data_IF_567134652320
#
_entry.id   IF_567134652320
#
_cell.length_a   1.000
_cell.length_b   1.000
_cell.length_c   1.000
_cell.angle_alpha   90.00
_cell.angle_beta   90.00
_cell.angle_gamma   90.00
#
_symmetry.space_group_name_H-M   'P 1'
#
loop_
_entity.id
_entity.type
_entity.pdbx_description
1 polymer ?
#
# COMPACT_ATOMS: atom_id res chain seq x y z
N UNK A 1 13.37 -4.90 5.92
CA UNK A 1 13.30 -6.57 5.56
C UNK A 1 13.98 -7.18 5.06
N UNK A 2 14.17 -8.71 5.26
CA UNK A 2 15.13 -9.55 4.95
C UNK A 2 14.69 -9.86 3.96
N UNK A 3 15.71 -10.68 2.98
CA UNK A 3 16.02 -11.13 1.80
C UNK A 3 14.69 -12.17 1.27
N UNK A 4 14.68 -13.12 2.28
CA UNK A 4 13.55 -14.84 2.16
C UNK A 4 12.12 -13.37 2.18
N UNK A 5 11.92 -12.76 3.23
CA UNK A 5 10.71 -12.10 2.75
C UNK A 5 10.44 -11.44 1.79
N UNK A 6 11.13 -10.56 1.25
CA UNK A 6 10.92 -10.19 -0.17
C UNK A 6 10.85 -10.72 -1.18
N UNK A 7 11.21 -12.47 -1.60
CA UNK A 7 11.24 -13.60 -2.31
C UNK A 7 9.85 -13.77 -2.46
N UNK A 8 9.12 -14.07 -0.97
CA UNK A 8 8.20 -14.81 -0.71
C UNK A 8 6.90 -13.80 -0.90
N UNK A 9 7.48 -12.58 -0.66
CA UNK A 9 6.11 -11.53 -0.95
C UNK A 9 6.40 -11.63 -2.53
N UNK A 10 7.03 -11.40 -3.16
CA UNK A 10 7.05 -11.57 -4.56
C UNK A 10 6.37 -12.32 -5.65
N UNK A 11 6.34 -14.47 -4.71
CA UNK A 11 5.82 -15.51 -5.06
C UNK A 11 4.22 -15.26 -5.01
N UNK A 12 3.91 -14.48 -4.02
CA UNK A 12 2.72 -14.58 -3.06
C UNK A 12 1.78 -13.43 -3.90
N UNK A 13 2.07 -12.88 -3.97
CA UNK A 13 1.56 -11.26 -5.11
C UNK A 13 0.68 -11.46 -5.81
N UNK A 14 1.23 -12.32 -6.36
CA UNK A 14 0.21 -12.52 -7.98
C UNK A 14 -1.41 -13.83 -8.07
N UNK A 15 -0.88 -14.10 -6.93
CA UNK A 15 -1.94 -15.23 -6.26
C UNK A 15 -3.21 -15.35 -4.80
N UNK A 16 -1.78 -15.03 -4.01
CA UNK A 16 -2.40 -14.64 -2.70
C UNK A 16 -3.47 -13.15 -2.39
N UNK A 17 -4.75 -14.14 -1.68
CA UNK A 17 -6.48 -13.35 -1.91
C UNK A 17 -6.06 -11.95 -1.29
N UNK A 18 -4.72 -11.64 -0.15
CA UNK A 18 -5.12 -10.37 0.80
C UNK A 18 -4.19 -9.05 -0.95
N UNK A 19 -3.33 -9.62 -1.72
CA UNK A 19 -2.66 -8.86 -2.03
C UNK A 19 -3.51 -8.81 -3.65
N UNK A 20 -4.00 -9.28 -4.12
CA UNK A 20 -5.12 -9.31 -5.03
C UNK A 20 -6.21 -8.50 -5.04
N UNK A 21 -6.84 -8.70 -3.89
CA UNK A 21 -7.56 -7.72 -3.39
C UNK A 21 -7.28 -6.24 -3.07
N UNK A 22 -6.02 -6.29 -2.92
CA UNK A 22 -5.55 -4.96 -2.75
C UNK A 22 -5.67 -4.09 -3.66
N UNK A 23 -4.86 -5.07 -5.03
CA UNK A 23 -5.18 -4.27 -6.55
C UNK A 23 -6.44 -3.90 -6.96
N UNK A 24 -7.46 -5.18 -6.47
CA UNK A 24 -8.79 -5.01 -6.56
C UNK A 24 -9.35 -3.08 -6.04
N UNK A 25 -8.93 -3.23 -4.89
CA UNK A 25 -9.43 -1.70 -3.68
C UNK A 25 -8.46 -0.56 -4.68
N UNK A 26 -7.61 -0.72 -4.98
CA UNK A 26 -6.28 0.07 -5.92
C UNK A 26 -7.56 0.70 -7.23
N UNK A 27 -7.78 -0.07 -8.04
CA UNK A 27 -8.47 0.02 -9.30
C UNK A 27 -9.35 0.83 -9.07
N UNK A 28 -10.12 0.29 -7.64
CA UNK A 28 -12.06 0.89 -7.66
C UNK A 28 -11.34 2.06 -7.45
N UNK A 29 -10.25 2.56 -6.61
CA UNK A 29 -10.04 3.85 -5.99
C UNK A 29 -9.43 4.90 -7.22
N UNK A 30 -9.15 4.45 -8.62
CA UNK A 30 -8.31 4.91 -9.84
C UNK A 30 -9.51 5.22 -10.43
N UNK A 31 -10.65 4.18 -10.60
CA UNK A 31 -11.66 4.35 -11.46
C UNK A 31 -12.83 5.64 -10.43
N UNK A 32 -12.74 5.69 -9.84
CA UNK A 32 -13.78 6.79 -8.86
C UNK A 32 -12.93 8.23 -8.60
N UNK A 33 -11.76 8.06 -8.44
CA UNK A 33 -11.46 8.99 -8.01
C UNK A 33 -10.00 9.84 -8.59
N UNK A 34 -9.59 9.02 -9.14
CA UNK A 34 -8.68 9.85 -10.82
C UNK A 34 -9.23 10.79 -11.73
N UNK A 35 -9.09 12.00 -12.30
CA UNK A 35 -9.39 12.14 -13.31
C UNK A 35 -9.74 11.66 -14.36
N UNK A 36 -10.29 11.81 -15.55
CA UNK A 36 -10.38 10.96 -16.81
C UNK A 36 -9.34 11.86 -17.36
N UNK A 37 -8.45 11.05 -17.60
CA UNK A 37 -6.94 11.88 -18.86
C UNK A 37 -6.33 10.23 -19.03
N UNK A 38 -5.32 10.92 -20.28
CA UNK A 38 -4.13 9.58 -20.74
C UNK A 38 -2.88 10.37 -20.11
N UNK A 39 -2.27 9.60 -20.00
CA UNK A 39 -0.63 10.06 -19.58
C UNK A 39 -0.13 10.69 -18.40
N UNK A 40 -0.66 9.94 -16.90
CA UNK A 40 -0.12 10.94 -15.84
C UNK A 40 1.51 10.33 -15.79
N UNK A 41 1.97 11.33 -15.01
CA UNK A 41 3.38 10.91 -14.45
C UNK A 41 3.05 10.17 -13.22
N UNK A 42 3.58 9.47 -12.67
CA UNK A 42 2.90 8.38 -11.86
C UNK A 42 4.51 7.88 -10.72
N UNK A 43 4.67 8.76 -9.53
CA UNK A 43 5.67 8.04 -8.50
C UNK A 43 4.95 6.89 -7.66
N UNK A 44 5.51 5.44 -7.58
CA UNK A 44 4.91 4.53 -6.82
C UNK A 44 6.25 5.03 -5.85
N UNK A 45 5.75 5.14 -4.47
CA UNK A 45 6.85 5.20 -3.92
C UNK A 45 6.70 4.20 -2.25
N UNK A 46 7.87 3.82 -2.44
CA UNK A 46 8.12 2.03 -1.90
C UNK A 46 7.57 1.18 -2.76
N UNK A 47 7.94 1.08 -3.89
CA UNK A 47 7.27 -0.09 -4.85
C UNK A 47 7.75 -1.10 -4.46
N UNK A 48 8.53 -1.81 -3.63
CA UNK A 48 8.60 -3.20 -3.41
C UNK A 48 9.09 -3.88 -4.38
N UNK A 49 8.53 -5.07 -4.41
CA UNK A 49 8.63 -6.18 -5.58
C UNK A 49 7.69 -5.73 -6.51
N UNK A 50 6.79 -4.45 -6.98
CA UNK A 50 6.35 -4.20 -8.15
C UNK A 50 4.93 -4.91 -8.42
N UNK A 51 4.15 -5.13 -7.34
CA UNK A 51 3.34 -5.98 -7.39
C UNK A 51 2.15 -4.51 -8.33
N UNK A 52 2.25 -3.59 -7.85
CA UNK A 52 0.86 -2.51 -8.62
C UNK A 52 1.30 -1.80 -9.78
N UNK A 53 2.56 -2.06 -10.38
CA UNK A 53 3.38 -1.60 -11.50
C UNK A 53 2.51 -1.57 -13.15
N UNK A 54 2.06 -3.45 -12.84
CA UNK A 54 1.38 -3.25 -13.94
C UNK A 54 0.21 -2.61 -14.04
N UNK A 55 -1.24 -2.48 -13.07
CA UNK A 55 -1.61 -1.24 -12.66
C UNK A 55 -1.30 -0.31 -13.16
N UNK A 56 -0.70 0.45 -12.42
CA UNK A 56 0.10 1.92 -12.69
C UNK A 56 0.31 2.30 -13.63
N UNK A 57 0.40 1.46 -14.72
CA UNK A 57 1.38 1.87 -15.92
C UNK A 57 0.11 2.03 -17.37
N UNK A 58 -0.99 1.45 -17.05
CA UNK A 58 -2.24 1.31 -17.52
C UNK A 58 -2.97 2.83 -17.50
N UNK A 59 -2.27 3.72 -16.55
CA UNK A 59 -2.78 4.87 -16.37
C UNK A 59 -1.83 6.02 -16.45
N UNK A 60 -0.58 5.55 -16.81
CA UNK A 60 0.76 6.52 -17.39
C UNK A 60 2.02 6.52 -17.29
N UNK A 61 2.71 6.82 -17.19
CA UNK A 61 4.28 7.09 -17.23
C UNK A 61 5.03 6.55 -15.59
N UNK A 62 4.86 5.15 -15.17
CA UNK A 62 5.95 5.35 -13.84
C UNK A 62 6.94 5.40 -13.74
N UNK A 63 7.47 6.57 -12.83
CA UNK A 63 8.56 6.44 -11.91
C UNK A 63 8.18 5.51 -10.47
N UNK A 64 8.97 4.07 -10.16
CA UNK A 64 8.80 3.24 -8.84
C UNK A 64 10.17 3.58 -8.27
N UNK A 65 10.13 3.53 -6.79
CA UNK A 65 11.26 4.10 -5.98
C UNK A 65 11.09 3.04 -4.85
N UNK A 66 12.21 2.73 -4.62
CA UNK A 66 12.36 1.58 -2.81
C UNK A 66 13.77 1.99 -2.39
N UNK A 67 14.11 1.81 -1.13
CA UNK A 67 15.27 1.99 -0.96
C UNK A 67 16.20 0.54 -0.78
N UNK A 68 15.27 -0.47 -1.12
CA UNK A 68 15.88 -1.60 -1.18
C UNK A 68 16.40 -2.32 -2.58
N UNK A 69 17.66 -2.67 -2.63
CA UNK A 69 18.39 -3.06 -4.40
C UNK A 69 17.74 -4.39 -4.38
N UNK A 70 17.12 -4.97 -3.39
CA UNK A 70 16.67 -6.59 -3.47
C UNK A 70 15.00 -6.27 -3.91
N UNK A 71 14.28 -5.22 -3.17
CA UNK A 71 12.76 -5.34 -3.77
C UNK A 71 13.25 -4.68 -5.02
N UNK A 72 13.98 -3.75 -5.43
CA UNK A 72 14.05 -3.51 -7.25
C UNK A 72 14.93 -4.45 -7.79
N UNK A 73 15.40 -5.41 -7.64
CA UNK A 73 16.13 -6.38 -8.54
C UNK A 73 14.96 -7.16 -8.52
N UNK A 74 14.23 -7.88 -7.77
CA UNK A 74 12.98 -8.49 -8.34
C UNK A 74 11.77 -7.75 -8.97
N UNK A 75 11.80 -6.13 -8.34
CA UNK A 75 10.79 -5.26 -9.38
C UNK A 75 11.10 -5.82 -10.69
N UNK A 76 12.55 -5.33 -11.08
CA UNK A 76 13.51 -5.50 -12.36
C UNK A 76 12.73 -6.84 -13.09
N UNK A 77 12.91 -7.70 -12.54
CA UNK A 77 12.72 -9.23 -12.99
C UNK A 77 11.44 -9.18 -13.52
N UNK A 78 10.52 -8.68 -12.81
CA UNK A 78 8.55 -8.80 -13.33
C UNK A 78 8.55 -7.85 -14.11
N UNK A 79 9.04 -6.32 -14.48
CA UNK A 79 8.95 -5.45 -15.72
C UNK A 79 9.99 -6.32 -16.79
N UNK A 80 10.36 -7.59 -16.39
CA UNK A 80 11.12 -7.63 -17.88
C UNK A 80 10.34 -7.67 -19.28
N UNK A 81 10.73 -6.71 -20.70
CA UNK A 81 10.02 -6.58 -21.55
C UNK A 81 9.02 -4.98 -21.54
N UNK A 82 8.86 -4.40 -19.75
CA UNK A 82 8.03 -3.13 -20.25
C UNK A 82 9.05 -2.11 -19.92
N UNK A 83 8.47 -1.30 -21.02
CA UNK A 83 9.70 0.24 -21.11
C UNK A 83 9.12 1.13 -20.63
N UNK A 84 7.68 0.94 -19.60
CA UNK A 84 6.62 1.44 -18.96
C UNK A 84 7.32 2.29 -17.78
N UNK A 85 8.08 1.58 -17.24
CA UNK A 85 8.57 1.73 -15.39
C UNK A 85 9.89 2.19 -15.73
N UNK A 86 9.79 3.28 -15.01
CA UNK A 86 11.87 4.02 -14.35
C UNK A 86 11.71 3.50 -12.82
N UNK A 87 12.51 2.25 -12.77
CA UNK A 87 13.20 2.04 -11.51
C UNK A 87 14.55 2.85 -10.87
N UNK A 88 14.10 3.59 -9.71
CA UNK A 88 15.09 4.63 -8.97
C UNK A 88 15.29 4.05 -7.83
N UNK A 89 16.79 4.18 -7.15
CA UNK A 89 16.73 3.73 -5.85
C UNK A 89 16.93 5.11 -5.15
N UNK A 90 16.30 5.30 -4.22
CA UNK A 90 15.95 6.35 -3.08
C UNK A 90 16.57 5.96 -1.50
N UNK A 91 17.31 6.63 -0.95
CA UNK A 91 17.60 6.97 0.78
C UNK A 91 15.43 6.31 1.26
N UNK A 92 16.09 5.65 2.39
CA UNK A 92 14.61 5.33 3.52
C UNK A 92 14.07 6.79 3.77
N UNK A 93 15.46 8.07 4.40
CA UNK A 93 14.77 8.98 4.03
C UNK A 93 15.71 10.56 3.77
N UNK A 94 14.53 11.25 3.56
CA UNK A 94 15.58 12.74 2.78
C UNK A 94 14.56 12.88 1.81
N UNK A 95 15.29 13.94 1.07
CA UNK A 95 14.36 14.51 -0.12
C UNK A 95 14.50 13.63 -1.30
N UNK A 96 13.63 13.02 -2.14
CA UNK A 96 13.39 12.74 -3.33
C UNK A 96 14.04 13.43 -4.34
N UNK A 97 14.77 12.67 -5.64
CA UNK A 97 15.64 13.41 -6.52
C UNK A 97 14.70 13.63 -7.56
N UNK A 98 13.86 14.55 -7.49
CA UNK A 98 12.60 15.15 -8.44
C UNK A 98 12.36 16.18 -8.27
N UNK A 99 12.19 17.08 -9.29
CA UNK A 99 11.53 18.38 -8.67
C UNK A 99 10.43 18.70 -8.38
N UNK A 100 9.52 20.10 -7.84
CA UNK A 100 8.25 20.28 -7.26
C UNK A 100 7.55 20.13 -8.43
N UNK A 101 6.43 19.21 -8.37
CA UNK A 101 5.51 19.37 -9.40
C UNK A 101 5.66 18.00 -10.03
N UNK A 102 6.65 17.10 -9.89
CA UNK A 102 6.85 16.43 -10.87
C UNK A 102 5.85 15.28 -11.54
N UNK A 103 4.99 14.83 -10.40
CA UNK A 103 3.92 13.60 -10.78
C UNK A 103 2.85 14.53 -10.43
N UNK A 104 1.70 13.64 -11.27
CA UNK A 104 0.07 13.72 -11.30
C UNK A 104 -0.50 12.66 -10.29
N UNK A 105 0.32 11.97 -10.11
CA UNK A 105 -0.19 11.09 -8.90
C UNK A 105 0.89 9.94 -8.12
N UNK A 106 0.67 10.22 -7.12
CA UNK A 106 1.81 9.82 -5.97
C UNK A 106 1.11 8.11 -5.66
N UNK A 107 1.32 7.40 -5.21
CA UNK A 107 1.12 6.29 -4.42
C UNK A 107 1.51 5.85 -3.78
N UNK A 108 1.31 5.34 -2.45
CA UNK A 108 2.18 5.07 -1.31
C UNK A 108 1.62 3.70 -0.31
N UNK A 109 1.67 2.89 -1.34
CA UNK A 109 1.03 1.38 -0.48
C UNK A 109 2.20 0.37 0.60
N UNK A 110 1.64 0.67 1.81
CA UNK A 110 2.11 0.04 2.76
C UNK A 110 3.93 0.40 2.92
N UNK A 111 3.73 1.82 2.60
CA UNK A 111 5.05 2.13 2.82
C UNK A 111 5.24 2.80 4.23
N UNK A 112 4.35 4.02 4.78
CA UNK A 112 4.62 4.73 6.14
C UNK A 112 4.75 4.05 6.78
N UNK A 113 4.48 3.12 7.12
CA UNK A 113 4.13 2.44 8.80
C UNK A 113 6.01 1.61 8.60
N UNK A 114 6.46 2.03 7.81
CA UNK A 114 7.94 1.09 7.70
C UNK A 114 9.11 2.68 8.03
N UNK A 115 8.65 3.83 7.73
CA UNK A 115 9.31 5.32 7.70
C UNK A 115 9.40 5.64 9.75
N UNK A 116 10.68 6.45 9.61
CA UNK A 116 10.75 6.75 10.93
C UNK A 116 10.18 7.83 10.90
N UNK A 117 10.08 8.96 10.37
CA UNK A 117 9.44 10.32 10.00
C UNK A 117 8.25 10.05 8.86
N UNK A 118 7.22 9.32 8.74
CA UNK A 118 6.28 9.03 8.19
C UNK A 118 5.61 10.72 7.80
N UNK A 119 5.66 11.71 8.69
CA UNK A 119 5.09 13.36 8.28
C UNK A 119 5.97 13.93 7.71
N UNK A 120 7.40 13.58 7.87
CA UNK A 120 8.67 14.57 6.35
C UNK A 120 8.59 13.83 5.22
N UNK A 121 7.95 11.96 5.37
CA UNK A 121 7.68 11.63 4.04
C UNK A 121 6.35 12.11 2.92
N UNK A 122 5.17 12.20 3.95
CA UNK A 122 4.38 13.29 3.53
C UNK A 122 4.42 14.30 2.62
N UNK A 123 5.12 15.27 3.48
CA UNK A 123 5.72 16.59 2.80
C UNK A 123 5.97 16.46 2.11
N UNK A 124 7.19 15.63 1.65
CA UNK A 124 7.91 15.37 0.47
C UNK A 124 6.93 14.75 -0.55
N UNK A 125 6.60 13.70 -0.18
CA UNK A 125 5.50 13.55 -1.60
C UNK A 125 4.19 14.66 -2.07
N UNK A 126 3.94 15.37 -0.84
CA UNK A 126 3.29 16.84 -1.37
C UNK A 126 3.93 17.72 -2.68
N UNK A 127 5.49 17.89 -2.12
CA UNK A 127 6.16 18.66 -2.71
C UNK A 127 6.45 18.14 -3.68
N UNK A 128 6.57 16.72 -4.16
CA UNK A 128 6.48 15.77 -5.65
C UNK A 128 5.75 16.50 -6.46
N UNK A 129 4.10 15.85 -5.68
CA UNK A 129 3.30 16.33 -6.24
C UNK A 129 2.32 17.16 -7.12
N UNK A 130 2.58 17.49 -8.08
CA UNK A 130 1.76 18.45 -8.43
C UNK A 130 0.47 19.29 -8.62
N UNK A 131 0.67 20.56 -8.19
CA UNK A 131 -1.19 21.13 -7.64
C UNK A 131 -2.83 20.66 -8.87
N UNK A 132 -3.73 20.15 -7.63
CA UNK A 132 -4.25 19.26 -8.10
C UNK A 132 -3.91 18.14 -8.35
N UNK A 133 -2.95 17.36 -7.81
CA UNK A 133 -2.31 16.10 -8.14
C UNK A 133 -2.97 15.59 -6.89
N UNK A 134 -2.82 13.76 -7.02
CA UNK A 134 -3.50 12.88 -6.00
C UNK A 134 -2.59 12.32 -5.62
N UNK A 135 -2.83 12.14 -4.11
CA UNK A 135 -2.00 10.71 -3.36
C UNK A 135 -3.12 9.64 -3.19
N UNK A 136 -2.43 8.76 -3.20
CA UNK A 136 -3.27 7.44 -2.39
C UNK A 136 -2.62 6.44 -1.88
N UNK A 137 -2.93 6.44 -0.79
CA UNK A 137 -2.43 5.48 0.71
C UNK A 137 -2.93 4.10 1.17
N UNK A 138 -2.20 3.70 1.61
CA UNK A 138 -2.64 2.52 2.25
C UNK A 138 -1.94 2.21 3.14
N UNK A 139 -2.27 1.99 4.42
CA UNK A 139 -1.70 1.88 5.65
C UNK A 139 -2.18 0.55 6.51
N UNK A 140 -1.62 -0.11 7.42
CA UNK A 140 -2.51 -1.23 8.68
C UNK A 140 -2.81 -0.57 9.22
N UNK A 141 -4.23 -0.69 9.43
CA UNK A 141 -5.30 -0.63 10.63
C UNK A 141 -4.55 -1.04 11.78
N UNK A 142 -5.13 0.15 13.24
CA UNK A 142 -5.15 -0.63 14.30
C UNK A 142 -4.46 -0.47 15.21
N UNK A 143 -3.79 -0.30 16.31
CA UNK A 143 -2.38 -0.54 16.99
C UNK A 143 -2.72 -1.69 18.12
N UNK A 144 -3.75 -1.97 18.04
CA UNK A 144 -4.14 -3.71 19.00
C UNK A 144 -3.94 -4.74 17.86
N UNK A 145 -4.07 -4.35 17.09
CA UNK A 145 -3.68 -5.75 15.64
C UNK A 145 -2.50 -5.83 15.48
N UNK A 146 -1.31 -5.21 16.32
CA UNK A 146 0.02 -5.42 16.41
C UNK A 146 0.41 -7.14 16.21
N UNK A 147 1.11 -7.23 16.10
CA UNK A 147 1.83 -8.86 15.91
C UNK A 147 3.36 -9.06 15.27
N UNK A 148 3.45 -10.64 15.42
CA UNK A 148 4.60 -11.09 14.84
C UNK A 148 4.80 -10.73 13.63
N UNK A 149 3.71 -10.54 12.79
CA UNK A 149 3.45 -10.06 11.29
C UNK A 149 4.56 -9.05 11.07
N UNK A 150 4.39 -7.61 11.80
CA UNK A 150 4.59 -6.47 11.96
C UNK A 150 6.06 -6.22 11.98
N UNK A 151 6.64 -7.03 13.57
CA UNK A 151 8.02 -7.31 13.95
C UNK A 151 8.73 -7.84 12.57
N UNK A 152 8.20 -8.64 11.79
CA UNK A 152 8.71 -9.45 10.59
C UNK A 152 8.80 -8.76 9.48
N UNK A 153 8.16 -7.62 9.09
CA UNK A 153 8.11 -7.23 8.47
C UNK A 153 8.66 -5.45 8.78
N UNK A 154 8.79 -5.42 10.10
CA UNK A 154 9.96 -4.41 10.41
C UNK A 154 9.20 -3.12 10.62
N UNK A 155 7.65 -2.87 10.74
CA UNK A 155 6.61 -1.96 10.80
C UNK A 155 6.90 -1.34 12.12
N UNK A 156 6.98 -0.14 12.11
CA UNK A 156 7.24 0.86 13.06
C UNK A 156 5.68 1.30 13.69
N UNK A 157 4.69 1.38 12.93
CA UNK A 157 3.40 1.80 13.74
C UNK A 157 2.25 1.05 12.73
N UNK A 158 1.08 1.03 13.22
CA UNK A 158 -0.32 0.91 12.60
C UNK A 158 -1.09 1.83 13.10
N UNK A 159 -1.73 2.37 12.22
CA UNK A 159 -2.67 3.67 12.28
C UNK A 159 -4.26 3.42 12.72
N UNK A 160 -5.01 4.50 13.80
CA UNK A 160 -5.96 4.79 13.35
C UNK A 160 -6.82 5.48 12.07
N UNK A 161 -7.92 5.32 11.75
CA UNK A 161 -8.29 6.70 10.61
C UNK A 161 -8.31 8.18 10.91
N UNK A 162 -8.88 8.02 11.97
CA UNK A 162 -8.05 9.79 12.66
C UNK A 162 -6.88 10.09 12.67
N UNK A 163 -5.59 9.17 12.94
CA UNK A 163 -4.54 9.70 13.03
C UNK A 163 -4.08 10.37 11.33
N UNK A 164 -4.33 9.09 10.66
CA UNK A 164 -3.82 8.86 9.35
C UNK A 164 -4.42 10.31 8.68
N UNK A 165 -5.73 10.69 8.67
CA UNK A 165 -6.09 12.04 8.25
C UNK A 165 -5.92 13.30 8.63
N UNK A 166 -5.30 12.74 9.79
CA UNK A 166 -5.02 14.29 10.78
C UNK A 166 -3.29 14.34 10.17
N UNK A 167 -2.47 13.49 9.82
CA UNK A 167 -0.87 13.27 9.79
C UNK A 167 -1.48 14.24 7.98
N UNK A 168 -1.80 13.33 7.13
CA UNK A 168 -2.21 14.10 5.06
C UNK A 168 -3.00 15.21 6.23
N UNK A 169 -3.64 15.82 6.46
CA UNK A 169 -4.39 17.55 6.40
C UNK A 169 -2.65 18.12 7.10
N UNK A 170 -2.00 17.71 8.16
CA UNK A 170 -0.92 18.42 8.54
C UNK A 170 -0.15 18.93 7.48
N UNK A 171 0.43 17.81 6.60
CA UNK A 171 1.27 17.64 5.59
C UNK A 171 0.44 18.89 4.28
N UNK A 172 -0.73 19.06 4.06
CA UNK A 172 -1.45 19.97 3.37
C UNK A 172 -1.76 19.52 2.36
N UNK A 173 -2.45 18.18 2.64
CA UNK A 173 -3.31 17.29 2.03
C UNK A 173 -5.08 17.55 1.87
N UNK A 174 -5.73 17.86 1.36
CA UNK A 174 -7.37 17.33 1.45
C UNK A 174 -7.63 16.17 1.60
N UNK A 175 -8.04 15.35 2.34
CA UNK A 175 -8.32 14.22 2.33
C UNK A 175 -10.29 13.89 1.69
N UNK A 176 -10.09 13.44 0.30
CA UNK A 176 -11.40 13.24 -0.05
C UNK A 176 -11.98 11.71 0.06
N UNK A 177 -11.32 10.92 0.47
CA UNK A 177 -12.01 9.74 0.56
C UNK A 177 -11.01 8.89 1.84
N UNK A 178 -11.62 8.51 2.75
CA UNK A 178 -10.85 7.58 3.79
C UNK A 178 -11.99 6.24 4.13
N UNK A 179 -11.60 5.30 3.78
CA UNK A 179 -12.18 3.97 4.39
C UNK A 179 -11.49 2.90 4.97
N UNK A 180 -12.21 2.13 6.12
CA UNK A 180 -11.23 1.32 6.23
C UNK A 180 -11.42 -0.20 5.10
N UNK A 181 -10.52 -1.11 4.96
CA UNK A 181 -10.28 -2.43 3.82
C UNK A 181 -10.55 -3.13 4.71
N UNK A 182 -10.33 -4.67 3.51
CA UNK A 182 -10.16 -5.68 4.44
C UNK A 182 -11.06 -6.33 5.03
N UNK A 183 -12.65 -5.51 5.51
CA UNK A 183 -13.72 -5.93 6.33
C UNK A 183 -13.80 -7.10 6.78
N UNK A 184 -13.91 -8.02 5.63
CA UNK A 184 -14.83 -9.16 6.23
C UNK A 184 -13.91 -10.49 6.98
N UNK A 185 -12.38 -10.31 6.04
CA UNK A 185 -11.43 -10.83 6.97
C UNK A 185 -10.90 -10.42 8.54
N UNK A 186 -11.72 -9.38 9.28
CA UNK A 186 -11.41 -8.74 10.12
C UNK A 186 -11.83 -9.22 11.51
N UNK A 187 -12.83 -10.00 11.47
CA UNK A 187 -13.19 -10.70 12.59
C UNK A 187 -12.26 -12.40 12.71
N UNK A 188 -12.39 -12.71 11.64
CA UNK A 188 -11.15 -13.70 11.40
C UNK A 188 -9.94 -13.45 12.28
N UNK A 189 -9.27 -12.95 11.30
CA UNK A 189 -7.68 -12.39 12.12
C UNK A 189 -7.67 -11.68 13.54
N UNK A 190 -9.21 -11.34 13.61
CA UNK A 190 -8.76 -10.66 15.31
C UNK A 190 -8.93 -12.32 15.79
N UNK A 191 -10.50 -12.94 15.78
CA UNK A 191 -10.12 -14.24 16.48
C UNK A 191 -9.05 -14.96 16.65
N UNK A 192 -8.13 -15.36 15.44
CA UNK A 192 -6.79 -16.13 15.25
C UNK A 192 -5.94 -15.24 15.87
N UNK A 193 -5.70 -14.13 15.93
CA UNK A 193 -4.71 -13.35 16.98
C UNK A 193 -4.88 -13.56 19.01
N UNK A 194 -6.24 -13.13 19.26
CA UNK A 194 -6.34 -13.58 20.20
C UNK A 194 -6.34 -14.95 20.68
N UNK A 195 -6.31 -16.39 19.83
CA UNK A 195 -6.29 -17.41 20.68
C UNK A 195 -4.29 -17.45 20.27
N UNK A 196 -4.37 -17.04 19.23
CA UNK A 196 -2.96 -17.18 19.15
C UNK A 196 -1.80 -16.55 20.35
N UNK A 197 -2.42 -15.67 20.57
CA UNK A 197 -1.90 -14.63 21.74
C UNK A 197 -1.55 -15.01 23.15
N UNK A 198 -2.98 -16.10 23.46
CA UNK A 198 -3.03 -17.42 24.42
C UNK A 198 -1.92 -18.71 24.70
N UNK A 199 -1.72 -19.20 23.26
CA UNK A 199 -0.52 -20.05 22.61
C UNK A 199 0.55 -19.70 22.43
N UNK A 200 1.12 -18.57 22.20
CA UNK A 200 2.28 -18.54 21.43
C UNK A 200 3.13 -18.15 22.30
N UNK A 201 4.42 -19.44 21.96
CA UNK A 201 5.82 -19.39 23.06
C UNK A 201 6.67 -18.14 22.16
N UNK A 202 7.76 -17.86 22.95
CA UNK A 202 8.86 -17.30 22.06
C UNK A 202 9.77 -17.85 21.32
N UNK A 203 9.31 -17.23 20.05
CA UNK A 203 10.14 -17.83 18.84
C UNK A 203 10.58 -16.42 18.21
N UNK A 204 10.74 -16.41 16.67
CA UNK A 204 11.25 -15.70 16.03
C UNK A 204 10.17 -14.69 15.16
N UNK A 205 10.31 -13.56 14.71
CA UNK A 205 9.42 -12.95 14.26
C UNK A 205 8.46 -13.78 13.06
N UNK A 206 7.55 -13.92 12.39
CA UNK A 206 7.42 -14.59 10.88
C UNK A 206 6.36 -13.92 10.41
N UNK A 207 6.14 -14.05 9.09
CA UNK A 207 4.90 -13.64 7.93
C UNK A 207 3.96 -14.18 8.28
N UNK A 208 2.54 -13.73 9.49
CA UNK A 208 1.70 -14.57 8.90
C UNK A 208 1.30 -14.74 7.69
N UNK A 209 1.49 -15.42 6.54
CA UNK A 209 1.36 -15.99 5.19
C UNK A 209 0.06 -17.30 5.57
N UNK A 210 -0.97 -17.29 5.72
CA UNK A 210 -2.04 -18.77 6.25
C UNK A 210 -2.36 -18.92 4.49
N UNK A 211 -1.45 -20.12 4.09
CA UNK A 211 -2.07 -20.83 2.71
C UNK A 211 -3.25 -21.44 3.17
N UNK A 212 -4.19 -20.77 2.11
CA UNK A 212 -5.05 -21.54 2.25
C UNK A 212 -5.24 -22.28 1.02
N UNK A 213 -6.46 -23.41 0.89
CA UNK A 213 -6.69 -23.77 -0.55
C UNK A 213 -7.13 -23.20 -1.20
N UNK A 214 -7.13 -23.60 -2.95
CA UNK A 214 -7.40 -22.67 -3.68
C UNK A 214 -8.68 -22.23 -3.94
N UNK A 215 -9.26 -23.14 -3.03
CA UNK A 215 -11.03 -23.16 -3.57
C UNK A 215 -11.57 -21.43 -2.03
N UNK A 216 -10.67 -21.85 -1.53
CA UNK A 216 -10.70 -20.73 -0.36
C UNK A 216 -9.79 -19.48 -0.82
N UNK A 217 -8.76 -19.25 -1.00
CA UNK A 217 -8.58 -18.46 -1.67
C UNK A 217 -8.94 -17.46 -2.88
N UNK A 218 -9.59 -18.50 -4.06
CA UNK A 218 -10.43 -17.45 -4.82
C UNK A 218 -11.80 -17.17 -3.75
N UNK A 219 -12.42 -17.51 -3.40
CA UNK A 219 -13.63 -17.01 -2.29
C UNK A 219 -12.97 -16.18 -1.68
N UNK A 220 -12.33 -15.66 -1.13
CA UNK A 220 -11.79 -14.65 -0.22
C UNK A 220 -10.96 -13.43 -1.40
N UNK A 221 -10.58 -14.03 -2.95
CA UNK A 221 -10.23 -12.85 -3.23
C UNK A 221 -11.28 -12.27 -3.91
N UNK A 222 -12.90 -12.98 -4.62
CA UNK A 222 -14.12 -12.60 -5.19
C UNK A 222 -14.57 -11.79 -3.82
N UNK A 223 -14.33 -11.94 -2.69
CA UNK A 223 -14.83 -11.13 -1.41
C UNK A 223 -14.34 -10.15 -1.56
N UNK A 224 -13.00 -9.63 -1.25
CA UNK A 224 -12.46 -8.51 -1.46
C UNK A 224 -12.76 -7.73 -2.83
N UNK A 225 -12.94 -8.24 -4.23
CA UNK A 225 -13.21 -7.53 -5.37
C UNK A 225 -14.96 -6.95 -4.93
N UNK A 226 -15.84 -7.88 -4.77
CA UNK A 226 -17.29 -6.99 -4.36
C UNK A 226 -17.00 -5.84 -3.00
N UNK A 227 -15.86 -5.85 -2.11
CA UNK A 227 -15.85 -4.51 -1.28
C UNK A 227 -15.10 -4.03 -1.77
N UNK A 228 -14.13 -4.20 -2.80
CA UNK A 228 -13.49 -3.32 -3.42
C UNK A 228 -14.96 -2.08 -4.27
N UNK A 229 -15.20 -3.40 -4.79
CA UNK A 229 -16.60 -2.39 -6.07
C UNK A 229 -17.41 -1.63 -5.00
N UNK A 230 -17.83 -1.82 -3.55
CA UNK A 230 -18.49 -0.98 -2.85
C UNK A 230 -17.81 0.07 -2.18
N UNK A 231 -16.61 0.39 -1.52
CA UNK A 231 -15.82 0.98 -1.39
C UNK A 231 -15.84 2.49 -2.53
N UNK A 232 -16.34 2.19 -3.74
CA UNK A 232 -16.26 3.62 -4.69
C UNK A 232 -17.09 4.44 -4.13
N UNK A 233 -17.99 3.17 -3.06
CA UNK A 233 -19.46 4.54 -3.32
C UNK A 233 -19.59 4.97 -1.26
N UNK A 234 -19.23 3.91 -0.65
CA UNK A 234 -19.45 3.80 1.08
C UNK A 234 -18.22 4.03 1.68
N UNK A 235 -17.92 4.31 2.92
CA UNK A 235 -16.51 4.20 3.69
C UNK A 235 -17.35 3.30 4.69
N UNK A 236 -15.98 1.94 4.58
CA UNK A 236 -16.39 0.53 5.78
C UNK A 236 -15.80 1.31 7.03
N UNK A 237 -16.85 0.94 8.08
CA UNK A 237 -16.49 1.60 9.36
C UNK A 237 -15.29 0.64 10.19
N UNK A 238 -14.80 -0.33 9.87
CA UNK A 238 -13.48 -1.55 9.99
C UNK A 238 -12.78 -2.36 9.03
N UNK A 239 -11.53 -2.67 9.23
CA UNK A 239 -11.11 -3.19 8.39
C UNK A 239 -9.45 -3.54 8.99
N UNK A 240 -8.79 -4.52 8.24
CA UNK A 240 -7.32 -4.33 8.84
C UNK A 240 -6.52 -3.84 8.29
N UNK A 241 -7.07 -3.01 7.07
CA UNK A 241 -6.36 -1.72 6.28
C UNK A 241 -6.98 -0.41 6.46
N UNK A 242 -6.52 0.62 6.12
CA UNK A 242 -6.72 2.24 5.45
C UNK A 242 -6.61 2.55 4.69
N UNK A 243 -6.93 2.57 3.76
CA UNK A 243 -7.01 3.20 2.24
C UNK A 243 -7.62 4.90 2.60
N UNK A 244 -6.59 5.79 1.90
CA UNK A 244 -7.23 7.13 1.62
C UNK A 244 -6.87 7.51 0.55
N UNK A 245 -7.21 8.54 -0.22
CA UNK A 245 -7.23 9.65 -1.27
C UNK A 245 -7.01 10.78 -1.17
N UNK A 246 -6.12 11.27 -1.58
CA UNK A 246 -6.09 12.83 -0.62
C UNK A 246 -5.76 13.48 -1.93
N UNK A 247 -5.83 15.13 -1.97
CA UNK A 247 -5.32 15.82 -3.20
C UNK A 247 -4.62 16.69 -2.66
N UNK A 248 -3.58 17.39 -3.49
CA UNK A 248 -2.63 18.87 -3.23
C UNK A 248 -3.53 19.92 -3.83
N UNK A 249 -4.17 20.81 -3.48
CA UNK A 249 -4.96 22.09 -3.76
C UNK A 249 -4.10 22.76 -4.76
N UNK A 250 -2.76 23.32 -3.81
CA UNK A 250 -1.88 24.14 -4.39
C UNK A 250 -0.46 23.94 -4.10
#
# INVERSE_FOLDING_TARGET
>A
MERDEYQRMYELERTYWWHVGRLHLLRSLFDRWLPRGDRRRILDFGCGTGSALDLLGRHGTVTAVDDSEIALALCRERQAGSRAVRLVRVPEQGPLPFADGSFDLVTALDVLEHLDDDRAALVELRRVLAPGGTLIVFVPAYRFLWSEHDEALHHRRRYAASELHARLNAAGFRVVKQTYAITFSFPLILGYRAVRGLFAGPGPPRTSYVMLPAAINALFSRLLAVEAALVRWINLPFGTSIAAVARRDD
#
